data_IF_244783261763
#
_entry.id   IF_244783261763
#
_cell.length_a   1.000
_cell.length_b   1.000
_cell.length_c   1.000
_cell.angle_alpha   90.00
_cell.angle_beta   90.00
_cell.angle_gamma   90.00
#
_symmetry.space_group_name_H-M   'P 1'
#
loop_
_entity.id
_entity.type
_entity.pdbx_description
1 polymer ?
#
# COMPACT_ATOMS: atom_id res chain seq x y z
N UNK A 1 -10.30 24.76 13.34
CA UNK A 1 -10.86 24.34 11.74
C UNK A 1 -11.23 25.46 10.75
N UNK A 2 -11.42 25.24 9.80
CA UNK A 2 -11.08 26.12 8.50
C UNK A 2 -12.47 26.93 8.90
N UNK A 3 -13.51 26.49 9.18
CA UNK A 3 -14.97 27.58 9.41
C UNK A 3 -14.49 28.70 10.33
N UNK A 4 -13.34 28.51 11.67
CA UNK A 4 -13.44 29.34 12.42
C UNK A 4 -12.52 30.30 11.80
N UNK A 5 -11.83 29.96 11.15
CA UNK A 5 -10.58 31.06 10.37
C UNK A 5 -11.56 32.05 9.20
N UNK A 6 -12.22 31.34 8.82
CA UNK A 6 -13.45 31.75 7.96
C UNK A 6 -14.10 33.02 8.76
N UNK A 7 -14.84 32.49 9.79
CA UNK A 7 -15.25 33.57 10.93
C UNK A 7 -14.16 34.90 11.57
N UNK A 8 -13.16 34.47 11.86
CA UNK A 8 -12.60 35.58 12.45
C UNK A 8 -12.07 36.17 11.58
N UNK A 9 -11.58 35.80 10.40
CA UNK A 9 -11.73 36.84 8.76
C UNK A 9 -13.02 37.97 8.69
N UNK A 10 -14.20 36.99 8.02
CA UNK A 10 -15.70 38.25 8.36
C UNK A 10 -15.68 39.00 9.67
N UNK A 11 -15.67 38.25 10.79
CA UNK A 11 -15.37 39.48 11.88
C UNK A 11 -14.83 40.60 11.71
N UNK A 12 -13.41 40.41 11.26
CA UNK A 12 -12.25 41.21 11.06
C UNK A 12 -12.96 42.61 10.47
N UNK A 13 -13.38 42.10 9.22
CA UNK A 13 -13.95 42.85 8.32
C UNK A 13 -15.31 43.47 8.83
N UNK A 14 -16.23 43.31 9.54
CA UNK A 14 -17.55 43.88 10.05
C UNK A 14 -17.70 44.62 10.81
N UNK A 15 -16.41 44.28 11.89
CA UNK A 15 -16.19 44.90 12.98
C UNK A 15 -16.62 46.64 13.18
N UNK A 16 -16.03 47.17 12.42
CA UNK A 16 -16.09 48.65 11.80
C UNK A 16 -17.93 48.83 12.08
N UNK A 17 -18.01 48.05 11.21
CA UNK A 17 -19.84 48.09 11.37
C UNK A 17 -20.33 47.85 12.27
N UNK A 18 -19.79 47.08 13.18
CA UNK A 18 -20.26 47.17 14.84
C UNK A 18 -21.65 45.99 14.71
N UNK A 19 -21.39 44.94 13.78
CA UNK A 19 -21.95 43.79 13.75
C UNK A 19 -20.85 42.74 14.31
N UNK A 20 -21.69 41.51 14.95
CA UNK A 20 -21.17 40.07 15.17
C UNK A 20 -21.80 38.73 14.54
N UNK A 21 -20.44 38.18 13.76
CA UNK A 21 -20.84 37.24 13.17
C UNK A 21 -21.20 36.08 14.28
N UNK A 22 -22.36 35.58 14.07
CA UNK A 22 -22.12 34.15 15.81
C UNK A 22 -21.83 32.60 15.15
N UNK A 23 -21.70 32.36 13.86
CA UNK A 23 -21.18 31.06 12.46
C UNK A 23 -20.86 31.44 11.80
N UNK A 24 -20.02 30.52 11.34
CA UNK A 24 -19.61 30.57 9.49
C UNK A 24 -19.45 28.98 9.01
N UNK A 25 -20.48 28.71 8.20
CA UNK A 25 -20.34 26.98 8.00
C UNK A 25 -20.14 27.11 6.24
N UNK A 26 -19.36 25.79 6.01
CA UNK A 26 -19.25 25.76 4.76
C UNK A 26 -20.25 24.67 4.45
N UNK A 27 -20.99 25.63 3.11
CA UNK A 27 -22.19 25.22 2.75
C UNK A 27 -22.13 23.85 1.57
N UNK A 28 -20.70 24.32 0.69
CA UNK A 28 -20.76 22.81 -0.19
C UNK A 28 -18.81 23.40 -0.13
N UNK A 29 -18.06 22.73 -0.65
CA UNK A 29 -16.83 21.64 -1.41
C UNK A 29 -16.75 21.37 -2.36
N UNK A 30 -16.32 22.29 -2.83
CA UNK A 30 -16.27 21.45 -4.60
C UNK A 30 -14.93 21.16 -4.72
N UNK A 31 -14.30 19.93 -5.14
CA UNK A 31 -13.24 19.93 -6.11
C UNK A 31 -13.35 20.23 -7.97
N UNK A 32 -12.61 21.22 -8.72
CA UNK A 32 -12.79 21.09 -10.15
C UNK A 32 -12.75 19.40 -10.44
N UNK A 33 -13.77 18.74 -11.55
CA UNK A 33 -13.65 17.63 -11.92
C UNK A 33 -12.96 16.86 -12.23
N UNK A 34 -11.48 17.60 -12.93
CA UNK A 34 -10.58 17.27 -13.48
C UNK A 34 -9.31 16.84 -11.93
N UNK A 35 -9.68 17.68 -11.18
CA UNK A 35 -8.62 17.43 -9.77
C UNK A 35 -9.54 16.27 -9.24
N UNK A 36 -10.49 15.71 -9.14
CA UNK A 36 -11.05 15.04 -8.57
C UNK A 36 -10.80 13.37 -8.79
N UNK A 37 -10.85 13.74 -10.31
CA UNK A 37 -10.32 12.43 -10.73
C UNK A 37 -8.80 12.28 -10.92
N UNK A 38 -7.87 13.33 -10.50
CA UNK A 38 -6.86 12.49 -10.69
C UNK A 38 -6.15 12.30 -8.74
N UNK A 39 -7.21 13.07 -8.28
CA UNK A 39 -6.83 12.43 -6.57
C UNK A 39 -7.65 11.24 -6.62
N UNK A 40 -8.70 10.77 -7.26
CA UNK A 40 -9.27 9.01 -6.83
C UNK A 40 -8.34 8.44 -7.38
N UNK A 41 -7.32 8.28 -9.11
CA UNK A 41 -6.26 7.96 -9.53
C UNK A 41 -5.76 8.08 -8.93
N UNK A 42 -4.89 8.63 -8.49
CA UNK A 42 -3.45 8.56 -6.97
C UNK A 42 -4.35 8.06 -5.69
N UNK A 43 -5.35 7.95 -4.99
CA UNK A 43 -6.00 7.08 -4.02
C UNK A 43 -6.15 5.81 -4.66
N UNK A 44 -6.30 5.32 -5.37
CA UNK A 44 -6.38 3.80 -5.80
C UNK A 44 -5.14 3.52 -6.05
N UNK A 45 -4.25 4.23 -6.81
CA UNK A 45 -2.94 3.64 -7.24
C UNK A 45 -2.31 3.28 -5.50
N UNK A 46 -2.54 3.91 -4.55
CA UNK A 46 -2.01 4.29 -3.45
C UNK A 46 -2.39 2.46 -2.35
N UNK A 47 -3.62 2.51 -2.62
CA UNK A 47 -4.40 1.34 -1.78
C UNK A 47 -3.90 0.28 -3.14
N UNK A 48 -3.48 0.44 -4.23
CA UNK A 48 -2.90 -1.10 -5.07
C UNK A 48 -1.68 -0.77 -4.36
N UNK A 49 -0.61 -0.09 -4.27
CA UNK A 49 0.37 -0.63 -3.65
C UNK A 49 0.49 -0.83 -2.41
N UNK A 50 -0.21 -0.13 -1.66
CA UNK A 50 -0.73 -1.27 -0.17
C UNK A 50 -1.12 -2.45 -0.43
N UNK A 51 -1.88 -2.36 -0.69
CA UNK A 51 -2.47 -4.19 -0.81
C UNK A 51 -1.07 -5.07 -1.41
N UNK A 52 -0.62 -4.60 -2.14
CA UNK A 52 0.87 -5.86 -3.02
C UNK A 52 1.95 -5.27 -1.65
N UNK A 53 2.07 -4.25 -1.09
CA UNK A 53 3.14 -4.21 0.25
C UNK A 53 2.66 -5.86 1.24
N UNK A 54 0.84 -5.55 1.56
CA UNK A 54 0.58 -6.53 2.64
C UNK A 54 0.66 -7.92 1.61
N UNK A 55 0.55 -8.52 0.33
CA UNK A 55 0.98 -9.92 -0.12
C UNK A 55 2.29 -9.87 0.02
N UNK A 56 3.24 -9.18 -0.36
CA UNK A 56 4.63 -9.54 -0.30
C UNK A 56 5.38 -9.74 1.36
N UNK A 57 4.97 -8.92 2.32
CA UNK A 57 5.22 -9.17 3.83
C UNK A 57 4.86 -10.98 3.95
N UNK A 58 3.57 -11.28 3.89
CA UNK A 58 2.81 -12.42 4.07
C UNK A 58 3.59 -13.31 3.47
N UNK A 59 4.11 -13.28 2.18
CA UNK A 59 4.92 -13.90 1.19
C UNK A 59 6.08 -14.53 1.51
N UNK A 60 6.74 -13.31 2.14
CA UNK A 60 8.38 -13.07 2.65
C UNK A 60 8.30 -14.44 4.23
N UNK A 61 7.11 -13.93 5.15
CA UNK A 61 6.91 -14.73 6.30
C UNK A 61 6.97 -15.87 5.74
N UNK A 62 6.41 -16.37 5.19
CA UNK A 62 5.84 -17.79 4.84
C UNK A 62 7.45 -18.51 4.34
N UNK A 63 7.67 -17.79 3.12
CA UNK A 63 9.22 -18.47 2.92
C UNK A 63 10.45 -18.77 3.79
N UNK A 64 10.11 -17.57 4.59
CA UNK A 64 11.28 -17.73 5.87
C UNK A 64 11.09 -18.84 6.69
N UNK A 65 9.51 -19.05 7.24
CA UNK A 65 9.22 -20.13 7.74
C UNK A 65 9.49 -21.59 7.39
N UNK A 66 9.11 -21.81 6.26
CA UNK A 66 9.56 -23.16 5.49
C UNK A 66 11.23 -22.98 5.05
N UNK A 67 11.81 -22.37 4.88
CA UNK A 67 13.83 -22.31 5.18
C UNK A 67 13.68 -22.96 6.71
N UNK A 68 13.27 -22.12 7.20
CA UNK A 68 13.63 -22.48 9.01
C UNK A 68 13.29 -23.71 9.45
N UNK A 69 11.95 -24.08 9.24
CA UNK A 69 11.69 -25.59 9.11
C UNK A 69 12.77 -26.74 8.48
N UNK A 70 13.10 -26.36 6.98
CA UNK A 70 13.91 -27.22 6.17
C UNK A 70 15.21 -27.78 6.90
N UNK A 71 15.50 -26.28 7.53
CA UNK A 71 16.85 -26.41 8.26
C UNK A 71 16.71 -27.37 9.67
N UNK A 72 15.62 -26.74 10.73
CA UNK A 72 15.70 -27.47 12.07
C UNK A 72 15.28 -29.40 11.53
N UNK A 73 14.69 -29.69 10.53
CA UNK A 73 14.73 -30.93 10.28
C UNK A 73 15.25 -32.14 9.58
N UNK A 74 16.92 -30.72 9.31
CA UNK A 74 18.00 -31.67 8.74
C UNK A 74 18.24 -32.01 7.21
N UNK A 75 17.04 -31.66 6.57
CA UNK A 75 16.34 -32.43 5.36
C UNK A 75 17.25 -31.36 4.31
N UNK A 76 17.89 -30.26 4.29
CA UNK A 76 18.12 -29.49 3.58
C UNK A 76 19.72 -28.51 3.81
N UNK A 77 20.79 -28.79 2.98
CA UNK A 77 21.76 -27.98 3.74
C UNK A 77 21.98 -27.27 2.38
N UNK A 78 21.87 -25.49 2.54
CA UNK A 78 21.47 -24.68 1.56
C UNK A 78 22.71 -23.59 2.00
N UNK A 79 23.56 -23.74 0.72
CA UNK A 79 24.50 -22.43 0.79
C UNK A 79 23.99 -21.23 -0.10
N UNK A 80 24.49 -19.97 0.72
CA UNK A 80 23.58 -18.75 1.03
C UNK A 80 23.35 -18.36 -0.72
N UNK A 81 23.84 -19.14 -1.47
CA UNK A 81 23.57 -18.84 -2.88
C UNK A 81 22.13 -19.43 -3.47
N UNK A 82 21.72 -20.98 -2.90
CA UNK A 82 20.49 -21.13 -3.29
C UNK A 82 19.64 -20.75 -2.58
N UNK A 83 20.28 -20.64 -0.87
CA UNK A 83 19.01 -19.91 -0.25
C UNK A 83 18.49 -18.38 -0.83
N UNK A 84 19.19 -17.73 -1.80
CA UNK A 84 18.80 -16.59 -2.11
C UNK A 84 17.95 -16.94 -3.34
N UNK A 85 18.66 -17.85 -4.31
CA UNK A 85 17.94 -18.34 -5.41
C UNK A 85 16.14 -18.91 -5.01
N UNK A 86 16.38 -20.01 -4.11
CA UNK A 86 15.00 -20.40 -3.56
C UNK A 86 13.94 -19.55 -2.86
N UNK A 87 14.47 -18.65 -2.07
CA UNK A 87 13.43 -17.15 -1.74
C UNK A 87 12.95 -16.70 -3.06
N UNK A 88 13.76 -16.03 -4.18
CA UNK A 88 13.65 -15.53 -5.16
C UNK A 88 12.36 -16.19 -6.22
N UNK A 89 12.99 -17.73 -6.45
CA UNK A 89 11.70 -18.69 -6.50
C UNK A 89 10.13 -18.79 -6.19
N UNK A 90 10.58 -19.02 -4.87
CA UNK A 90 9.18 -18.99 -3.98
C UNK A 90 8.20 -17.36 -4.39
N UNK A 91 9.35 -16.48 -4.12
CA UNK A 91 8.51 -15.39 -3.57
C UNK A 91 8.03 -14.72 -5.47
N UNK A 92 8.40 -15.48 -6.45
CA UNK A 92 7.47 -15.30 -7.64
C UNK A 92 6.22 -15.64 -7.71
N UNK A 93 6.35 -17.38 -7.13
CA UNK A 93 5.17 -17.87 -7.28
C UNK A 93 4.19 -17.43 -6.21
N UNK A 94 4.76 -16.97 -5.13
CA UNK A 94 3.77 -16.38 -4.17
C UNK A 94 3.11 -15.19 -4.42
N UNK A 95 4.39 -13.94 -4.84
CA UNK A 95 3.43 -12.98 -5.35
C UNK A 95 3.09 -12.68 -6.71
N UNK A 96 2.69 -14.04 -7.52
CA UNK A 96 2.38 -14.19 -8.88
C UNK A 96 1.43 -14.05 -8.62
N UNK A 97 0.49 -12.92 -9.74
CA UNK A 97 -0.71 -13.17 -9.64
C UNK A 97 -1.71 -13.88 -10.74
N UNK A 98 -0.63 -14.93 -11.69
CA UNK A 98 -1.47 -15.41 -12.70
C UNK A 98 -0.81 -16.79 -11.83
N UNK A 99 -1.78 -17.90 -11.95
CA UNK A 99 -1.80 -19.35 -11.16
C UNK A 99 -0.30 -19.88 -11.94
N UNK A 100 0.48 -20.16 -11.40
CA UNK A 100 2.05 -20.67 -11.66
C UNK A 100 1.92 -22.22 -12.31
N UNK A 101 2.35 -21.56 -13.71
CA UNK A 101 1.94 -22.92 -14.49
C UNK A 101 2.98 -23.70 -13.78
N UNK A 102 2.74 -25.28 -13.64
CA UNK A 102 4.22 -25.92 -13.21
C UNK A 102 5.03 -26.24 -14.40
N UNK A 103 6.36 -25.20 -14.45
CA UNK A 103 7.66 -25.79 -15.34
C UNK A 103 8.09 -26.68 -14.91
N UNK A 104 7.63 -28.22 -14.96
CA UNK A 104 8.33 -29.13 -14.38
C UNK A 104 9.58 -29.44 -15.13
N UNK A 105 10.67 -28.97 -14.54
CA UNK A 105 11.95 -29.08 -15.00
C UNK A 105 12.33 -30.50 -14.90
N UNK A 106 12.18 -31.32 -16.01
CA UNK A 106 12.67 -32.62 -16.54
C UNK A 106 13.77 -32.98 -17.50
N UNK A 107 14.80 -31.50 -16.54
CA UNK A 107 15.99 -31.51 -16.98
C UNK A 107 16.83 -32.48 -16.43
N UNK A 108 17.45 -33.39 -16.86
CA UNK A 108 18.53 -34.71 -16.50
C UNK A 108 19.21 -34.41 -15.00
N UNK A 109 19.41 -35.18 -14.17
CA UNK A 109 20.44 -35.00 -13.17
C UNK A 109 21.07 -35.87 -13.87
N UNK A 110 22.58 -35.07 -14.65
CA UNK A 110 23.45 -36.09 -14.62
C UNK A 110 24.53 -36.05 -13.40
#
# INVERSE_FOLDING_TARGET
>A
MVAQRIKDEIQSKVNEAGLEILEARITYLAYAPEIAAVMLQRQQASAVVDARAMIVDGAVGMVKMALEKLDEDGIVNLDEERKAAMVSNLLVVLCGSHDAQPIVNSGSLY
#
